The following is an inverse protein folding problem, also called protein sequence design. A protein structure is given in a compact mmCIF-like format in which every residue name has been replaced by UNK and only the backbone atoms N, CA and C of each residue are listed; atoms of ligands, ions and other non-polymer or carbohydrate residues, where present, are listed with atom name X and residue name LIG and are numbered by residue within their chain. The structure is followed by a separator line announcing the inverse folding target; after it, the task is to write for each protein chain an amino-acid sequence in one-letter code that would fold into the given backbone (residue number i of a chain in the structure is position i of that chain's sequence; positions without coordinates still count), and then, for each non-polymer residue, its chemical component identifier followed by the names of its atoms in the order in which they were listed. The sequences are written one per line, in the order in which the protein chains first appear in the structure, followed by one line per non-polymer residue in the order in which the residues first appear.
data_IF_990302030564
#
_entry.id   IF_990302030564
#
_cell.length_a   1.000
_cell.length_b   1.000
_cell.length_c   1.000
_cell.angle_alpha   90.00
_cell.angle_beta   90.00
_cell.angle_gamma   90.00
#
_symmetry.space_group_name_H-M   'P 1'
#
loop_
_entity.id
_entity.type
_entity.pdbx_description
1 polymer ?
#
# COMPACT_ATOMS: atom_id res chain seq x y z
N UNK A 1 0.56 -8.07 24.57
CA UNK A 1 0.34 -6.46 24.56
C UNK A 1 0.11 -6.40 23.11
N UNK A 2 -0.59 -5.31 22.88
CA UNK A 2 -0.18 -4.96 21.42
C UNK A 2 0.85 -3.76 20.58
N UNK A 3 1.23 -4.66 20.04
CA UNK A 3 2.91 -4.06 19.18
C UNK A 3 2.61 -2.69 19.11
N UNK A 4 3.26 -1.87 18.92
CA UNK A 4 3.61 -0.33 19.00
C UNK A 4 4.09 -0.34 17.03
N UNK A 5 4.81 -1.41 16.61
CA UNK A 5 4.69 -1.42 14.89
C UNK A 5 3.61 -1.74 14.77
N UNK A 6 3.28 -3.05 14.86
CA UNK A 6 2.28 -3.92 14.53
C UNK A 6 1.01 -2.70 14.15
N UNK A 7 0.87 -1.89 15.35
CA UNK A 7 -0.52 -1.15 15.82
C UNK A 7 -0.24 -0.16 14.08
N UNK A 8 0.95 0.59 13.98
CA UNK A 8 1.56 1.54 13.36
C UNK A 8 1.23 1.15 11.84
N UNK A 9 1.48 -0.08 11.55
CA UNK A 9 1.70 -1.26 10.11
C UNK A 9 0.18 -1.03 9.64
N UNK A 10 -1.20 -1.37 11.10
CA UNK A 10 -2.09 -1.61 10.92
C UNK A 10 -3.09 -0.54 10.51
N UNK A 11 -2.68 1.27 10.91
CA UNK A 11 -3.02 2.72 10.79
C UNK A 11 -3.09 2.38 9.33
N UNK A 12 -1.97 2.18 8.51
CA UNK A 12 -1.22 2.30 7.48
C UNK A 12 -2.16 1.34 6.21
N UNK A 13 -2.27 0.19 6.56
CA UNK A 13 -2.72 -0.50 5.76
C UNK A 13 -4.24 -0.65 6.13
N UNK A 14 -4.93 0.01 6.76
CA UNK A 14 -6.56 0.76 6.84
C UNK A 14 -6.60 1.72 6.18
N UNK A 15 -5.73 2.66 5.76
CA UNK A 15 -5.80 3.51 4.92
C UNK A 15 -5.41 3.26 3.37
N UNK A 16 -4.64 2.53 3.11
CA UNK A 16 -4.72 2.36 1.61
C UNK A 16 -6.05 0.89 1.42
N UNK A 17 -6.78 0.24 2.33
CA UNK A 17 -7.90 0.08 1.70
C UNK A 17 -8.73 0.45 1.57
N UNK A 18 -9.10 1.72 2.57
CA UNK A 18 -10.42 2.92 2.42
C UNK A 18 -9.35 2.60 0.92
N UNK A 19 -8.92 3.88 0.72
CA UNK A 19 -8.24 4.84 -0.88
C UNK A 19 -8.67 3.00 -1.93
N UNK A 20 -8.13 2.02 -1.35
CA UNK A 20 -8.36 0.90 -2.93
C UNK A 20 -9.67 0.73 -2.59
N UNK A 21 -10.83 0.79 -1.74
CA UNK A 21 -12.24 0.53 -2.09
C UNK A 21 -12.76 1.77 -2.72
N UNK A 22 -12.44 3.29 -2.53
CA UNK A 22 -12.76 4.31 -3.25
C UNK A 22 -12.36 4.15 -5.06
N UNK A 23 -11.12 3.50 -4.94
CA UNK A 23 -10.49 2.90 -6.25
C UNK A 23 -11.46 1.96 -6.99
N UNK A 24 -12.17 1.04 -6.55
CA UNK A 24 -12.79 -0.09 -6.82
C UNK A 24 -14.04 0.50 -7.32
N UNK A 25 -14.56 1.18 -6.49
CA UNK A 25 -16.12 2.23 -6.50
C UNK A 25 -16.05 2.89 -7.83
N UNK A 26 -14.99 3.65 -8.09
CA UNK A 26 -14.87 4.80 -9.33
C UNK A 26 -15.10 3.53 -10.36
N UNK A 27 -13.91 2.49 -10.64
CA UNK A 27 -13.85 2.02 -11.37
C UNK A 27 -14.82 0.82 -12.37
N UNK A 28 -15.40 0.80 -10.86
CA UNK A 28 -16.93 -0.18 -10.99
C UNK A 28 -18.07 0.87 -12.00
N UNK A 29 -17.82 1.86 -11.32
CA UNK A 29 -19.39 2.63 -11.95
C UNK A 29 -19.05 3.49 -12.75
N UNK A 30 -18.04 3.67 -13.23
CA UNK A 30 -17.87 4.25 -15.03
C UNK A 30 -17.14 2.71 -16.19
N UNK A 31 -17.80 3.00 -16.91
CA UNK A 31 -17.28 2.17 -18.47
C UNK A 31 -17.06 3.06 -19.02
N UNK A 32 -17.26 4.53 -19.20
CA UNK A 32 -16.07 5.48 -19.85
C UNK A 32 -15.31 6.67 -19.23
N UNK A 33 -14.58 7.28 -19.45
CA UNK A 33 -13.90 8.16 -19.00
C UNK A 33 -14.84 8.99 -18.12
N UNK A 34 -14.71 9.51 -16.68
CA UNK A 34 -15.65 10.16 -15.82
C UNK A 34 -15.37 11.62 -16.23
N UNK A 35 -15.81 12.87 -16.11
CA UNK A 35 -15.70 14.21 -16.18
C UNK A 35 -14.86 14.21 -14.48
N UNK A 36 -13.30 14.71 -14.65
CA UNK A 36 -12.47 15.06 -13.54
C UNK A 36 -13.17 16.35 -13.10
N UNK A 37 -13.95 16.57 -12.22
CA UNK A 37 -14.51 17.85 -11.06
C UNK A 37 -13.52 17.99 -10.00
N UNK A 38 -13.44 18.68 -8.99
CA UNK A 38 -12.87 19.18 -8.23
C UNK A 38 -12.56 17.96 -7.17
N UNK A 39 -13.61 17.65 -6.87
CA UNK A 39 -14.02 16.39 -6.06
C UNK A 39 -13.26 14.78 -6.27
N UNK A 40 -13.24 14.79 -7.62
CA UNK A 40 -12.76 13.86 -8.24
C UNK A 40 -10.96 14.29 -8.17
N UNK A 41 -10.90 14.96 -8.34
CA UNK A 41 -9.31 15.60 -8.78
C UNK A 41 -8.46 15.14 -7.63
N UNK A 42 -9.39 16.12 -6.81
CA UNK A 42 -8.73 15.75 -5.08
C UNK A 42 -8.30 14.20 -4.78
N UNK A 43 -9.36 13.23 -4.88
CA UNK A 43 -9.50 12.25 -5.03
C UNK A 43 -8.24 11.47 -5.43
N UNK A 44 -8.80 11.85 -6.49
CA UNK A 44 -7.22 11.14 -7.56
C UNK A 44 -5.48 11.57 -7.40
N UNK A 45 -5.59 12.65 -6.52
CA UNK A 45 -4.47 12.83 -5.70
C UNK A 45 -4.20 12.36 -4.69
N UNK A 46 -5.26 12.65 -4.00
CA UNK A 46 -5.47 11.14 -2.91
C UNK A 46 -4.68 10.02 -2.96
N UNK A 47 -5.41 9.60 -3.72
CA UNK A 47 -4.98 8.12 -3.80
C UNK A 47 -3.33 8.19 -4.69
N UNK A 48 -3.14 9.19 -5.20
CA UNK A 48 -1.72 8.84 -6.00
C UNK A 48 -0.99 9.03 -4.96
N UNK A 49 -0.72 9.96 -3.70
CA UNK A 49 0.07 10.13 -2.50
C UNK A 49 0.03 8.85 -2.25
N UNK A 50 -1.58 8.65 -1.19
CA UNK A 50 -1.34 7.18 -0.56
C UNK A 50 -0.72 5.86 -1.33
N UNK A 51 -0.67 5.46 -2.83
CA UNK A 51 -0.11 4.33 -3.34
C UNK A 51 1.67 4.73 -3.27
N UNK A 52 1.51 5.71 -3.35
CA UNK A 52 3.11 6.21 -3.20
C UNK A 52 4.01 6.03 -1.89
N UNK A 53 2.93 6.60 -0.95
CA UNK A 53 3.16 6.16 0.50
C UNK A 53 3.73 5.12 0.79
N UNK A 54 2.68 3.89 0.25
CA UNK A 54 2.57 2.53 0.23
C UNK A 54 4.13 2.15 -0.15
N UNK A 55 4.02 2.05 -1.73
CA UNK A 55 5.84 1.63 -2.11
C UNK A 55 6.76 2.16 -1.99
N UNK A 56 6.61 3.14 -1.70
CA UNK A 56 7.87 4.43 -1.57
C UNK A 56 8.40 4.22 -0.14
N UNK A 57 7.49 3.99 1.06
CA UNK A 57 7.77 4.25 2.34
C UNK A 57 7.85 3.24 3.17
N UNK A 58 6.05 2.36 3.14
CA UNK A 58 5.69 1.02 3.52
C UNK A 58 6.45 0.37 3.37
N UNK A 59 6.58 0.02 2.07
CA UNK A 59 7.41 -1.65 1.62
C UNK A 59 8.77 -1.36 2.19
N UNK A 60 9.31 0.07 1.72
CA UNK A 60 10.84 0.60 1.93
C UNK A 60 11.52 0.48 3.38
N UNK A 61 10.19 0.42 4.51
CA UNK A 61 10.57 0.23 5.91
C UNK A 61 10.62 -1.12 5.98
N UNK A 62 9.68 -1.90 5.51
CA UNK A 62 9.59 -3.11 5.73
C UNK A 62 10.55 -4.14 5.42
N UNK A 63 10.93 -3.83 4.13
CA UNK A 63 12.09 -4.57 3.69
C UNK A 63 14.03 -4.09 3.79
N UNK A 64 13.75 -2.84 4.68
CA UNK A 64 14.81 -2.41 5.33
C UNK A 64 14.93 -2.15 6.39
N UNK A 65 14.29 -2.79 7.31
CA UNK A 65 14.12 -2.79 8.79
C UNK A 65 13.37 -4.03 9.41
N UNK A 66 11.74 -4.11 8.88
CA UNK A 66 11.39 -5.27 9.66
C UNK A 66 11.91 -6.67 9.35
N UNK A 67 11.96 -6.80 7.72
CA UNK A 67 12.25 -8.11 7.29
C UNK A 67 13.46 -8.29 7.68
N UNK A 68 14.61 -7.80 7.55
CA UNK A 68 15.70 -8.05 8.19
C UNK A 68 16.01 -8.66 9.83
N UNK A 69 15.01 -8.39 10.45
CA UNK A 69 15.05 -8.47 11.78
C UNK A 69 14.41 -10.05 11.95
N UNK A 70 13.09 -10.30 11.43
CA UNK A 70 12.37 -11.70 10.97
C UNK A 70 13.47 -12.68 10.91
N UNK A 71 14.28 -12.42 9.67
CA UNK A 71 14.97 -12.94 8.73
C UNK A 71 16.35 -13.59 10.11
N UNK A 72 16.64 -12.31 10.95
CA UNK A 72 17.82 -12.60 12.28
C UNK A 72 17.14 -13.77 12.97
N UNK A 73 15.59 -13.99 13.57
CA UNK A 73 15.16 -14.66 14.39
C UNK A 73 14.66 -16.06 13.54
N UNK A 74 15.08 -16.42 12.28
CA UNK A 74 14.75 -17.20 11.92
C UNK A 74 13.30 -17.34 10.84
N UNK A 75 12.57 -16.34 10.86
CA UNK A 75 11.48 -15.88 9.97
C UNK A 75 11.86 -15.53 8.54
N UNK A 76 11.84 -16.66 7.58
CA UNK A 76 12.41 -16.55 6.03
C UNK A 76 11.35 -16.90 5.72
N UNK A 77 10.06 -17.50 5.62
CA UNK A 77 9.09 -18.02 4.56
C UNK A 77 8.29 -16.72 4.18
N UNK A 78 7.85 -16.06 5.23
CA UNK A 78 6.92 -14.94 4.95
C UNK A 78 7.72 -13.70 4.53
N UNK A 79 9.03 -13.53 5.18
CA UNK A 79 9.70 -12.44 3.90
C UNK A 79 9.96 -12.65 2.93
N UNK A 80 10.06 -13.80 2.21
CA UNK A 80 10.58 -14.36 0.75
C UNK A 80 8.95 -13.92 0.06
N UNK A 81 7.99 -14.26 0.64
CA UNK A 81 6.37 -14.56 0.22
C UNK A 81 6.14 -12.60 -0.14
N UNK A 82 6.35 -12.04 1.09
CA UNK A 82 5.85 -10.90 1.24
C UNK A 82 6.99 -9.95 -0.10
N UNK A 83 8.20 -10.31 -0.15
CA UNK A 83 9.27 -9.32 -1.08
C UNK A 83 9.00 -9.81 -2.46
N UNK A 84 8.48 -11.07 -2.56
CA UNK A 84 8.00 -11.47 -4.08
C UNK A 84 6.70 -10.37 -4.52
N UNK A 85 5.42 -10.50 -3.80
CA UNK A 85 4.64 -9.64 -3.90
C UNK A 85 4.89 -7.96 -4.42
N UNK A 86 5.75 -7.60 -3.04
CA UNK A 86 6.25 -6.30 -3.21
C UNK A 86 6.87 -5.73 -4.54
N UNK A 87 7.73 -6.63 -5.14
CA UNK A 87 7.89 -6.58 -6.68
C UNK A 87 7.05 -6.35 -7.64
N UNK A 88 6.27 -7.37 -7.20
CA UNK A 88 5.11 -7.50 -8.28
C UNK A 88 3.99 -6.21 -8.13
N UNK A 89 3.94 -5.73 -6.97
CA UNK A 89 2.89 -4.95 -7.07
C UNK A 89 3.32 -3.35 -7.17
N UNK A 90 4.74 -2.71 -6.52
CA UNK A 90 5.49 -1.60 -7.01
C UNK A 90 5.20 -0.95 -8.51
N UNK A 91 5.22 -1.85 -9.32
CA UNK A 91 5.37 -0.87 -10.97
C UNK A 91 3.63 -0.69 -11.20
N UNK A 92 3.20 -1.54 -10.83
CA UNK A 92 1.41 -1.35 -10.84
C UNK A 92 0.79 0.10 -10.10
N UNK A 93 1.20 -0.01 -8.83
CA UNK A 93 0.62 1.20 -7.86
C UNK A 93 1.46 2.60 -8.27
N UNK A 94 2.88 2.34 -8.85
CA UNK A 94 3.50 3.64 -9.44
C UNK A 94 3.10 3.89 -10.63
N UNK A 95 2.26 3.09 -11.46
CA UNK A 95 2.03 3.55 -12.62
C UNK A 95 0.08 4.15 -12.35
N UNK A 96 -0.34 3.54 -11.44
CA UNK A 96 -1.70 3.82 -11.03
C UNK A 96 -1.64 5.23 -10.39
N UNK A 97 -0.65 5.62 -9.66
CA UNK A 97 -0.50 7.04 -8.78
C UNK A 97 0.00 8.17 -9.88
N UNK A 98 0.32 7.71 -11.30
CA UNK A 98 0.95 8.71 -12.15
C UNK A 98 -0.34 8.86 -12.79
N UNK A 99 -0.74 7.77 -13.54
CA UNK A 99 -2.07 8.19 -14.01
C UNK A 99 -3.54 8.84 -13.17
N UNK A 100 -3.04 8.73 -12.25
CA UNK A 100 -3.83 9.10 -11.47
C UNK A 100 -3.96 10.49 -11.18
N UNK A 101 -2.51 11.04 -10.88
CA UNK A 101 -1.97 12.25 -10.85
C UNK A 101 -2.06 13.14 -12.14
N UNK A 102 -2.01 12.63 -13.30
CA UNK A 102 -2.46 12.87 -14.51
C UNK A 102 -3.82 13.49 -14.41
N UNK A 103 -4.52 12.15 -14.68
CA UNK A 103 -5.87 12.51 -14.36
C UNK A 103 -6.77 13.61 -14.18
N UNK A 104 -6.16 14.00 -12.63
CA UNK A 104 -6.22 14.66 -11.59
C UNK A 104 -5.62 16.51 -12.12
N UNK A 105 -5.12 16.35 -12.48
CA UNK A 105 -4.50 17.97 -13.13
C UNK A 105 -5.20 18.28 -14.60
N UNK A 106 -5.55 17.66 -15.62
CA UNK A 106 -5.67 17.15 -17.13
C UNK A 106 -7.54 16.35 -17.32
N UNK A 107 -7.78 15.74 -16.71
CA UNK A 107 -8.48 14.83 -16.27
C UNK A 107 -8.66 13.86 -17.04
N UNK A 108 -9.42 12.76 -17.71
CA UNK A 108 -8.83 11.60 -18.63
C UNK A 108 -9.49 11.76 -20.01
N UNK A 109 -8.72 10.87 -21.04
CA UNK A 109 -8.87 10.17 -22.45
C UNK A 109 -9.52 9.01 -22.11
N UNK A 110 -9.87 8.71 -23.42
CA UNK A 110 -10.34 7.03 -23.42
C UNK A 110 -9.04 6.40 -23.19
N UNK A 111 -7.52 6.55 -23.48
CA UNK A 111 -6.48 5.40 -23.56
C UNK A 111 -6.11 5.57 -21.93
N UNK A 112 -6.21 6.88 -21.56
CA UNK A 112 -5.77 6.78 -19.99
C UNK A 112 -6.49 6.08 -19.08
N UNK A 113 -8.10 6.30 -19.26
CA UNK A 113 -8.91 5.57 -18.67
C UNK A 113 -8.68 4.77 -19.04
N UNK A 114 -8.58 3.42 -19.83
CA UNK A 114 -8.09 2.24 -20.15
C UNK A 114 -7.07 1.52 -18.95
N UNK A 115 -5.97 2.49 -19.50
CA UNK A 115 -4.40 2.20 -18.50
C UNK A 115 -5.03 2.02 -17.44
N UNK A 116 -5.45 2.92 -16.70
CA UNK A 116 -6.15 3.77 -15.07
C UNK A 116 -6.64 2.04 -14.65
N UNK A 117 -7.82 2.06 -15.59
CA UNK A 117 -8.69 0.68 -15.14
C UNK A 117 -8.08 -0.49 -15.29
N UNK A 118 -7.69 -0.66 -16.57
CA UNK A 118 -7.41 -2.07 -16.44
C UNK A 118 -5.55 -2.50 -15.21
N UNK A 119 -4.86 -1.23 -15.04
CA UNK A 119 -3.99 -1.72 -13.85
C UNK A 119 -4.58 -1.48 -12.82
N UNK A 120 -5.94 -0.60 -12.44
CA UNK A 120 -6.03 -0.57 -11.12
C UNK A 120 -6.87 -1.29 -10.77
N UNK A 121 -7.71 -2.34 -11.75
CA UNK A 121 -8.54 -3.35 -11.00
C UNK A 121 -7.21 -4.36 -10.58
N UNK A 122 -6.50 -4.94 -11.40
CA UNK A 122 -5.14 -5.60 -10.57
C UNK A 122 -4.31 -5.28 -9.84
N UNK A 123 -4.64 -4.15 -9.64
CA UNK A 123 -3.52 -4.10 -8.35
C UNK A 123 -4.81 -3.22 -7.13
N UNK A 124 -6.29 -3.00 -6.96
CA UNK A 124 -6.93 -3.49 -5.99
C UNK A 124 -6.74 -5.11 -5.68
N UNK A 125 -6.91 -5.99 -6.46
CA UNK A 125 -7.06 -7.47 -5.98
C UNK A 125 -5.73 -7.96 -5.05
N UNK A 126 -4.65 -7.53 -6.32
CA UNK A 126 -2.93 -7.65 -5.47
C UNK A 126 -3.00 -7.02 -4.03
N UNK A 127 -2.93 -5.90 -3.92
CA UNK A 127 -2.90 -5.32 -3.10
C UNK A 127 -3.92 -5.71 -1.63
N UNK A 128 -5.38 -5.66 -1.63
CA UNK A 128 -5.68 -6.21 -0.95
C UNK A 128 -5.18 -7.22 -0.12
N UNK A 129 -4.87 -8.79 -1.53
CA UNK A 129 -4.63 -9.67 -0.39
C UNK A 129 -3.41 -9.56 -0.11
N UNK A 130 -2.25 -8.94 -0.56
CA UNK A 130 -0.93 -8.61 0.26
C UNK A 130 -1.25 -7.93 1.47
N UNK A 131 -1.96 -7.05 1.81
CA UNK A 131 -2.33 -6.52 3.20
C UNK A 131 -3.06 -7.65 4.32
N UNK A 132 -4.07 -8.31 3.37
CA UNK A 132 -4.75 -9.58 4.10
C UNK A 132 -3.61 -10.52 4.99
N UNK A 133 -2.57 -10.75 4.26
CA UNK A 133 -1.84 -11.82 4.90
C UNK A 133 -0.27 -11.04 5.56
N UNK A 134 -0.31 -9.61 5.50
CA UNK A 134 -0.17 -8.96 6.84
C UNK A 134 -0.81 -8.75 7.76
N UNK A 135 -1.70 -8.60 7.87
CA UNK A 135 -2.77 -8.51 8.45
C UNK A 135 -2.91 -9.73 10.01
N UNK A 136 -3.11 -10.51 9.11
CA UNK A 136 -3.28 -12.35 9.48
C UNK A 136 -2.00 -13.08 10.19
N UNK A 137 -0.89 -12.69 9.30
CA UNK A 137 0.60 -13.56 9.46
C UNK A 137 1.91 -12.58 9.90
N UNK A 138 1.68 -11.04 9.45
CA UNK A 138 3.16 -10.87 9.95
C UNK A 138 3.16 -9.61 11.36
N UNK A 139 1.47 -9.37 11.24
CA UNK A 139 1.41 -8.98 12.72
C UNK A 139 1.14 -9.48 13.96
N UNK A 140 0.93 -10.63 13.57
CA UNK A 140 0.92 -11.84 13.95
C UNK A 140 2.14 -12.28 14.90
N UNK A 141 3.16 -12.41 13.95
CA UNK A 141 4.29 -12.79 14.18
C UNK A 141 5.07 -11.44 14.58
N UNK A 142 5.32 -10.50 14.24
CA UNK A 142 5.56 -9.51 14.91
C UNK A 142 5.11 -9.14 16.59
N UNK A 143 3.93 -9.41 17.17
CA UNK A 143 3.83 -10.11 18.50
C UNK A 143 4.30 -11.14 19.20
N UNK A 144 4.70 -11.98 18.33
CA UNK A 144 5.19 -13.22 18.98
C UNK A 144 6.85 -12.98 19.05
N UNK A 145 7.39 -12.69 18.49
CA UNK A 145 9.08 -12.43 17.85
C UNK A 145 9.81 -11.39 18.36
N UNK A 146 9.30 -10.16 18.66
CA UNK A 146 9.64 -9.12 18.90
C UNK A 146 9.61 -8.45 20.15
N UNK A 147 10.53 -8.39 21.07
CA UNK A 147 10.25 -7.83 22.16
C UNK A 147 10.44 -6.29 22.40
N UNK A 148 9.63 -5.52 23.55
CA UNK A 148 9.33 -4.67 23.76
C UNK A 148 10.25 -3.17 23.36
N UNK A 149 11.83 -3.81 23.72
CA UNK A 149 12.46 -2.92 23.04
C UNK A 149 12.47 -2.84 21.64
N UNK A 150 12.86 -3.94 20.61
CA UNK A 150 12.93 -3.52 19.49
C UNK A 150 11.65 -3.39 19.09
N UNK A 151 10.37 -3.92 19.53
CA UNK A 151 8.99 -3.05 18.97
C UNK A 151 8.99 -1.63 18.96
N UNK A 152 9.45 -0.76 20.26
CA UNK A 152 9.71 0.53 20.45
C UNK A 152 10.69 1.04 19.19
N UNK A 153 11.68 0.35 19.23
CA UNK A 153 13.01 0.80 18.16
C UNK A 153 12.63 0.70 16.77
N UNK A 154 11.71 -0.16 16.51
CA UNK A 154 11.04 -0.22 14.82
C UNK A 154 9.76 0.63 14.59
N UNK A 155 9.27 1.27 15.77
CA UNK A 155 7.96 1.52 15.94
C UNK A 155 8.64 3.55 15.45
N UNK A 156 9.76 3.41 16.30
CA UNK A 156 10.35 5.06 16.06
C UNK A 156 11.02 5.24 15.01
N UNK A 157 11.83 4.57 14.06
CA UNK A 157 11.99 4.17 12.74
C UNK A 157 11.04 4.44 12.02
N UNK A 158 9.80 3.70 11.90
CA UNK A 158 8.57 4.04 11.51
C UNK A 158 8.29 4.98 11.01
N UNK A 159 7.98 6.12 12.42
CA UNK A 159 7.53 7.91 12.44
C UNK A 159 8.77 8.00 12.12
N UNK A 160 9.83 7.84 11.73
CA UNK A 160 10.97 8.75 11.13
C UNK A 160 11.38 8.67 9.63
N UNK A 161 10.66 7.41 8.96
CA UNK A 161 10.96 7.31 7.54
C UNK A 161 9.79 7.30 7.22
N UNK A 162 8.40 6.74 7.35
CA UNK A 162 6.86 6.93 6.30
C UNK A 162 6.46 8.40 6.80
N UNK A 163 5.98 8.83 5.71
CA UNK A 163 5.59 10.63 6.29
C UNK A 163 3.89 10.41 5.41
#
# INVERSE_FOLDING_TARGET
MQSQIGSLLHQDHMTTIETLQGLEELLGSHRKPPAVDAALAERLGALAATLRAEVESHFAFEEGHLFPMFVSKGETGIVMMLTHEHRSILPMAVRVAELAQAAAAQGFDEQSWRDFRDTGVELVEREIFHIQKEEMGLLAAISALLDDAEDAALAATYKATVK
#
